data_IF_620448302186
#
_entry.id   IF_620448302186
#
_cell.length_a   1.000
_cell.length_b   1.000
_cell.length_c   1.000
_cell.angle_alpha   90.00
_cell.angle_beta   90.00
_cell.angle_gamma   90.00
#
_symmetry.space_group_name_H-M   'P 1'
#
loop_
_entity.id
_entity.type
_entity.pdbx_description
1 polymer ?
#
# COMPACT_ATOMS: atom_id res chain seq x y z
N UNK A 1 41.38 79.61 5.72
CA UNK A 1 41.77 78.60 5.32
C UNK A 1 41.33 77.60 5.90
N UNK A 2 40.67 77.22 4.64
CA UNK A 2 39.53 75.91 4.81
C UNK A 2 40.10 74.24 4.14
N UNK A 3 39.87 73.76 5.17
CA UNK A 3 40.44 72.57 5.59
C UNK A 3 39.54 71.32 4.44
N UNK A 4 39.71 70.65 3.01
CA UNK A 4 39.30 70.10 1.87
C UNK A 4 39.16 68.42 2.71
N UNK A 5 38.62 67.71 2.85
CA UNK A 5 37.74 66.43 3.20
C UNK A 5 37.33 65.64 1.85
N UNK A 6 38.53 65.25 0.79
CA UNK A 6 37.98 64.41 0.00
C UNK A 6 36.80 63.26 0.33
N UNK A 7 36.18 62.67 -0.32
CA UNK A 7 35.21 61.59 0.26
C UNK A 7 35.47 60.69 -0.99
N UNK A 8 35.98 59.30 -0.82
CA UNK A 8 35.84 58.62 -2.16
C UNK A 8 34.58 57.81 -1.90
N UNK A 9 33.70 57.73 -2.32
CA UNK A 9 32.66 57.00 -3.14
C UNK A 9 33.15 55.57 -3.52
N UNK A 10 32.91 54.69 -2.69
CA UNK A 10 33.04 53.23 -3.18
C UNK A 10 31.69 52.78 -3.55
N UNK A 11 31.67 52.54 -4.98
CA UNK A 11 30.38 52.00 -5.41
C UNK A 11 30.44 50.38 -4.85
N UNK A 12 29.10 49.48 -4.27
CA UNK A 12 29.17 48.23 -4.69
C UNK A 12 28.11 47.77 -5.74
N UNK A 13 29.52 47.25 -7.02
CA UNK A 13 29.02 46.39 -7.92
C UNK A 13 27.52 45.77 -7.76
N UNK A 14 26.72 45.45 -8.40
CA UNK A 14 25.32 45.05 -7.96
C UNK A 14 25.76 43.41 -9.26
N UNK A 15 25.51 42.59 -8.45
CA UNK A 15 25.56 41.27 -8.99
C UNK A 15 24.75 40.76 -8.35
N UNK A 16 23.86 40.12 -9.38
CA UNK A 16 22.57 39.39 -9.55
C UNK A 16 22.18 38.33 -8.31
N UNK A 17 21.30 38.40 -7.79
CA UNK A 17 21.26 37.03 -6.29
C UNK A 17 19.58 37.18 -6.88
N UNK A 18 19.40 35.81 -7.00
CA UNK A 18 17.87 34.62 -6.88
C UNK A 18 17.05 35.16 -6.31
N UNK A 19 16.04 35.04 -7.26
CA UNK A 19 14.35 35.25 -6.60
C UNK A 19 14.34 34.26 -5.64
N UNK A 20 13.63 35.06 -4.49
CA UNK A 20 13.29 33.93 -3.15
C UNK A 20 11.92 33.16 -3.48
N UNK A 21 12.78 31.88 -3.14
CA UNK A 21 11.91 30.18 -2.69
C UNK A 21 10.37 30.65 -2.10
N UNK A 22 9.79 30.05 -3.03
CA UNK A 22 8.28 30.28 -2.48
C UNK A 22 8.14 29.37 -1.42
N UNK A 23 7.98 29.67 -0.11
CA UNK A 23 7.60 29.00 1.22
C UNK A 23 5.87 28.02 0.45
N UNK A 24 5.34 27.60 -0.05
CA UNK A 24 4.37 27.35 0.16
C UNK A 24 4.09 25.88 0.18
N UNK A 25 4.62 25.23 0.42
CA UNK A 25 4.47 23.44 0.65
C UNK A 25 5.11 22.47 2.24
N UNK A 26 4.86 22.88 2.50
CA UNK A 26 5.00 22.73 4.14
C UNK A 26 3.63 21.81 4.66
N UNK A 27 2.70 21.79 4.07
CA UNK A 27 1.44 21.17 4.01
C UNK A 27 1.56 19.54 4.09
N UNK A 28 1.96 18.95 2.85
CA UNK A 28 2.03 17.74 2.30
C UNK A 28 2.67 16.77 3.56
N UNK A 29 3.13 16.76 4.74
CA UNK A 29 3.71 15.88 5.68
C UNK A 29 3.21 16.38 7.07
N UNK A 30 1.74 16.45 7.22
CA UNK A 30 1.00 16.79 8.49
C UNK A 30 0.98 15.07 9.00
N UNK A 31 1.40 14.43 10.42
CA UNK A 31 1.03 12.95 10.85
C UNK A 31 -0.67 13.44 10.96
N UNK A 32 -1.35 12.65 9.77
CA UNK A 32 -2.75 12.72 10.49
C UNK A 32 -3.10 11.61 11.92
N UNK A 33 -3.38 12.17 12.86
CA UNK A 33 -3.93 11.91 13.82
C UNK A 33 -4.93 11.32 13.81
N UNK A 34 -5.02 9.75 14.36
CA UNK A 34 -6.39 8.69 14.32
C UNK A 34 -7.30 9.54 15.50
N UNK A 35 -8.36 9.20 15.05
CA UNK A 35 -9.64 9.53 15.89
C UNK A 35 -10.20 10.67 16.43
N UNK A 36 -10.91 11.34 15.45
CA UNK A 36 -12.39 12.22 15.48
C UNK A 36 -12.54 12.66 14.40
N UNK A 37 -13.55 12.46 13.36
CA UNK A 37 -15.27 12.17 14.22
C UNK A 37 -15.80 11.04 12.71
N UNK A 38 -16.87 10.18 13.49
CA UNK A 38 -17.64 9.32 12.69
C UNK A 38 -18.69 10.44 12.68
N UNK A 39 -18.73 10.99 11.64
CA UNK A 39 -19.95 11.70 10.75
C UNK A 39 -20.13 10.96 9.53
N UNK A 40 -21.23 10.90 8.87
CA UNK A 40 -21.75 10.17 7.40
C UNK A 40 -21.27 11.52 6.83
N UNK A 41 -19.67 11.42 6.66
CA UNK A 41 -19.53 12.70 5.68
C UNK A 41 -19.44 12.31 4.33
N UNK A 42 -20.17 13.13 4.06
CA UNK A 42 -20.18 13.96 2.51
C UNK A 42 -19.07 13.43 1.83
N UNK A 43 -18.87 12.26 0.93
CA UNK A 43 -17.56 11.96 0.25
C UNK A 43 -16.89 12.86 -0.64
N UNK A 44 -15.94 13.83 0.57
CA UNK A 44 -15.34 14.67 -0.03
C UNK A 44 -14.97 14.50 -1.38
N UNK A 45 -15.41 15.16 -2.54
CA UNK A 45 -14.16 15.26 -3.88
C UNK A 45 -12.64 15.79 -3.67
N UNK A 46 -12.05 14.73 -2.91
CA UNK A 46 -10.68 14.96 -3.16
C UNK A 46 -10.04 15.21 -4.53
N UNK A 47 -9.71 16.45 -4.84
CA UNK A 47 -8.93 17.01 -6.10
C UNK A 47 -7.39 16.61 -6.20
N UNK A 48 -6.17 16.40 -6.34
CA UNK A 48 -5.14 16.39 -6.22
C UNK A 48 -4.59 17.53 -6.71
N UNK A 49 -3.35 18.27 -6.03
CA UNK A 49 -2.67 19.54 -6.48
C UNK A 49 -2.63 19.69 -8.25
N UNK A 50 -3.09 20.68 -8.45
CA UNK A 50 -3.06 21.16 -9.77
C UNK A 50 -4.20 20.15 -10.47
N UNK A 51 -5.33 19.44 -10.14
CA UNK A 51 -6.37 19.31 -10.42
C UNK A 51 -7.29 20.13 -10.55
N UNK A 52 -8.10 20.74 -12.06
CA UNK A 52 -8.84 21.06 -12.07
C UNK A 52 -10.05 20.67 -12.50
N UNK A 53 -10.49 19.62 -12.62
CA UNK A 53 -11.79 18.59 -13.09
C UNK A 53 -12.99 19.22 -12.65
N UNK A 54 -13.89 19.85 -13.96
CA UNK A 54 -15.09 20.51 -13.37
C UNK A 54 -16.44 19.40 -12.89
N UNK A 55 -16.29 18.27 -12.67
CA UNK A 55 -16.99 17.40 -12.58
C UNK A 55 -17.63 17.56 -11.18
N UNK A 56 -19.22 17.46 -11.06
CA UNK A 56 -19.81 17.41 -9.53
C UNK A 56 -19.37 15.89 -9.13
N UNK A 57 -19.78 15.92 -7.89
CA UNK A 57 -19.38 14.04 -7.02
C UNK A 57 -20.56 13.09 -7.60
N UNK A 58 -21.46 13.86 -8.24
CA UNK A 58 -22.46 13.02 -8.69
C UNK A 58 -22.15 12.04 -10.08
N UNK A 59 -21.32 12.68 -10.72
CA UNK A 59 -20.23 12.31 -12.13
C UNK A 59 -19.19 11.77 -11.69
N UNK A 60 -18.33 11.44 -11.00
CA UNK A 60 -17.20 11.15 -10.81
C UNK A 60 -17.01 9.79 -10.26
N UNK A 61 -16.01 8.99 -10.57
CA UNK A 61 -16.22 7.35 -10.70
C UNK A 61 -15.83 7.59 -9.15
N UNK A 62 -16.26 6.42 -8.86
CA UNK A 62 -16.23 5.84 -6.83
C UNK A 62 -15.02 5.03 -7.10
N UNK A 63 -14.16 5.19 -6.57
CA UNK A 63 -12.86 3.53 -5.83
C UNK A 63 -13.02 3.27 -4.79
N UNK A 64 -13.12 2.27 -4.43
CA UNK A 64 -13.56 1.07 -3.32
C UNK A 64 -12.27 1.12 -2.59
N UNK A 65 -11.82 2.04 -1.62
CA UNK A 65 -10.33 2.01 -0.96
C UNK A 65 -10.28 2.75 0.29
N UNK A 66 -9.58 2.72 1.25
CA UNK A 66 -9.56 3.17 2.59
C UNK A 66 -8.49 4.57 3.06
N UNK A 67 -7.47 4.82 1.86
CA UNK A 67 -6.98 5.88 1.94
C UNK A 67 -7.09 6.91 0.84
N UNK A 68 -6.88 8.10 1.33
CA UNK A 68 -7.41 9.38 0.23
C UNK A 68 -6.03 8.75 -1.33
N UNK A 69 -6.52 8.82 -2.32
CA UNK A 69 -6.11 8.83 -3.69
C UNK A 69 -6.39 10.22 -4.02
N UNK A 70 -4.72 10.75 -4.66
CA UNK A 70 -4.53 11.93 -5.01
C UNK A 70 -3.92 11.50 -6.34
N UNK A 71 -4.38 12.47 -7.67
CA UNK A 71 -4.21 12.53 -9.06
C UNK A 71 -4.19 13.80 -9.54
N UNK A 72 -3.26 13.80 -9.94
CA UNK A 72 -2.88 14.91 -10.95
C UNK A 72 -3.92 15.76 -12.22
N UNK A 73 -4.08 14.72 -13.07
CA UNK A 73 -4.76 14.77 -13.94
C UNK A 73 -6.80 14.41 -13.97
N UNK A 74 -7.03 13.55 -13.50
CA UNK A 74 -8.18 13.10 -12.56
C UNK A 74 -8.87 13.07 -11.67
N UNK A 75 -9.78 13.54 -11.11
CA UNK A 75 -10.85 13.51 -9.66
C UNK A 75 -11.81 12.06 -10.00
N UNK A 76 -11.93 11.88 -8.40
CA UNK A 76 -12.82 10.29 -8.18
C UNK A 76 -12.94 10.83 -6.79
N UNK A 77 -13.85 9.78 -6.00
CA UNK A 77 -14.80 9.54 -5.21
C UNK A 77 -14.39 8.61 -4.47
N UNK A 78 -13.54 8.35 -2.99
CA UNK A 78 -13.04 6.72 -2.24
C UNK A 78 -13.62 7.07 -1.40
N UNK A 79 -13.97 5.74 -0.86
CA UNK A 79 -14.41 5.29 0.04
C UNK A 79 -14.43 3.57 0.27
N UNK A 80 -14.69 3.36 1.69
CA UNK A 80 -14.62 2.32 2.23
C UNK A 80 -15.65 1.42 2.58
N UNK A 81 -16.71 1.54 1.80
CA UNK A 81 -17.89 1.35 1.81
C UNK A 81 -18.41 0.54 0.81
N UNK A 82 -18.43 -0.75 1.04
CA UNK A 82 -18.59 -1.71 0.65
C UNK A 82 -20.12 -1.85 -0.37
N UNK A 83 -21.18 -1.47 0.57
CA UNK A 83 -22.43 -1.05 -0.12
C UNK A 83 -22.38 -0.95 -1.96
N UNK A 84 -21.71 0.62 -1.74
CA UNK A 84 -21.30 0.76 -3.44
C UNK A 84 -20.32 -0.45 -4.23
N UNK A 85 -20.43 -1.55 -4.01
CA UNK A 85 -19.55 -2.30 -4.86
C UNK A 85 -20.23 -2.63 -6.52
N UNK A 86 -22.03 -2.26 -6.24
CA UNK A 86 -22.81 -3.22 -7.29
C UNK A 86 -22.77 -1.65 -8.19
N UNK A 87 -22.45 -0.83 -7.66
CA UNK A 87 -23.13 0.96 -8.45
C UNK A 87 -21.90 0.84 -9.99
N UNK A 88 -22.83 1.14 -11.21
CA UNK A 88 -22.26 1.35 -12.07
C UNK A 88 -20.94 2.23 -11.92
N UNK A 89 -21.12 3.36 -11.28
CA UNK A 89 -20.06 4.65 -11.67
C UNK A 89 -19.07 3.95 -10.35
N UNK A 90 -18.79 3.03 -10.17
CA UNK A 90 -17.46 2.41 -9.80
C UNK A 90 -16.81 1.17 -10.42
N UNK A 91 -15.53 1.80 -11.11
CA UNK A 91 -14.42 1.05 -12.01
C UNK A 91 -14.21 0.34 -11.74
N UNK A 92 -13.61 0.79 -10.29
CA UNK A 92 -12.24 0.32 -9.54
C UNK A 92 -12.59 -0.09 -7.94
N UNK A 93 -12.41 -1.57 -7.97
CA UNK A 93 -11.85 -2.09 -6.26
C UNK A 93 -10.30 -2.50 -5.73
N UNK A 94 -9.85 -1.61 -4.60
CA UNK A 94 -8.26 -1.93 -4.13
C UNK A 94 -8.34 -2.83 -3.36
N UNK A 95 -7.91 -4.05 -3.11
CA UNK A 95 -8.17 -4.87 -2.17
C UNK A 95 -6.50 -4.47 -1.36
N UNK A 96 -6.45 -5.08 -0.05
CA UNK A 96 -5.42 -4.93 0.30
C UNK A 96 -5.03 -6.50 0.44
N UNK A 97 -3.82 -7.09 0.04
CA UNK A 97 -3.10 -8.36 0.17
C UNK A 97 -4.08 -8.59 1.57
N UNK A 98 -3.26 -8.05 2.38
CA UNK A 98 -3.28 -8.69 4.21
C UNK A 98 -4.71 -9.00 4.54
N UNK A 99 -5.63 -8.20 4.11
CA UNK A 99 -6.71 -8.48 4.69
C UNK A 99 -7.80 -8.82 3.66
N UNK A 100 -7.41 -9.19 2.37
CA UNK A 100 -8.24 -9.79 1.29
C UNK A 100 -8.43 -11.84 2.16
N UNK A 101 -9.61 -12.28 1.56
CA UNK A 101 -10.60 -13.31 1.91
C UNK A 101 -11.25 -13.48 0.82
N UNK A 102 -11.02 -15.05 0.21
CA UNK A 102 -11.88 -15.25 -0.79
C UNK A 102 -13.18 -15.68 -0.61
N UNK A 103 -13.49 -15.65 0.36
CA UNK A 103 -15.34 -15.88 0.75
C UNK A 103 -15.80 -14.62 1.14
N UNK A 104 -15.05 -13.43 1.22
CA UNK A 104 -15.76 -12.04 1.11
C UNK A 104 -15.01 -11.19 -0.02
N UNK A 105 -14.60 -12.27 -1.29
CA UNK A 105 -14.63 -11.51 -2.45
C UNK A 105 -16.06 -10.84 -2.77
N UNK A 106 -16.10 -9.37 -3.30
CA UNK A 106 -17.18 -9.13 -3.71
C UNK A 106 -17.70 -9.28 -5.07
N UNK A 107 -18.53 -10.30 -5.13
CA UNK A 107 -18.93 -11.26 -6.17
C UNK A 107 -20.64 -11.05 -6.58
N UNK A 108 -20.66 -10.41 -7.94
CA UNK A 108 -20.78 -10.90 -9.08
C UNK A 108 -19.68 -10.26 -9.20
N UNK A 109 -18.27 -10.50 -9.82
CA UNK A 109 -16.85 -9.65 -10.43
C UNK A 109 -18.00 -9.18 -11.74
N UNK A 110 -18.44 -8.10 -11.95
CA UNK A 110 -18.53 -7.15 -12.65
C UNK A 110 -17.48 -6.48 -14.02
N UNK A 111 -17.99 -6.81 -15.26
CA UNK A 111 -16.97 -6.83 -16.29
C UNK A 111 -16.35 -5.43 -16.38
N UNK A 112 -17.08 -4.59 -15.48
CA UNK A 112 -16.55 -2.89 -15.75
C UNK A 112 -15.77 -2.88 -14.62
N UNK A 113 -15.68 -3.74 -13.65
CA UNK A 113 -14.68 -3.92 -12.49
C UNK A 113 -13.58 -3.75 -12.65
N UNK A 114 -12.30 -3.22 -12.90
CA UNK A 114 -11.12 -3.34 -12.45
C UNK A 114 -10.38 -3.86 -10.98
N UNK A 115 -9.98 -5.11 -10.42
CA UNK A 115 -9.89 -5.42 -9.39
C UNK A 115 -8.39 -5.27 -9.06
N UNK A 116 -7.72 -4.33 -8.33
CA UNK A 116 -6.42 -3.80 -8.47
C UNK A 116 -6.08 -4.23 -6.52
N UNK A 117 -4.80 -4.91 -7.09
CA UNK A 117 -4.46 -5.54 -5.54
C UNK A 117 -2.99 -4.39 -4.82
N UNK A 118 -3.17 -4.24 -3.85
CA UNK A 118 -2.05 -3.56 -3.03
C UNK A 118 -1.77 -4.33 -2.09
N UNK A 119 -0.28 -4.84 -1.64
CA UNK A 119 0.21 -5.43 -1.16
C UNK A 119 1.46 -5.32 -0.27
N UNK A 120 1.96 -4.81 0.23
CA UNK A 120 3.64 -4.43 0.59
C UNK A 120 4.31 -5.69 1.91
N UNK A 121 3.53 -5.98 2.37
CA UNK A 121 4.03 -7.53 3.01
C UNK A 121 4.43 -8.67 2.23
N UNK A 122 5.02 -9.75 3.04
CA UNK A 122 6.07 -10.95 2.34
C UNK A 122 4.34 -11.81 1.99
N UNK A 123 4.90 -12.69 0.99
CA UNK A 123 3.74 -14.00 0.78
C UNK A 123 3.45 -14.41 1.20
N UNK A 124 4.25 -14.52 2.58
CA UNK A 124 4.12 -15.56 3.86
C UNK A 124 2.65 -15.05 4.69
N UNK A 125 2.58 -13.33 4.65
CA UNK A 125 1.46 -12.73 5.40
C UNK A 125 -0.16 -13.41 4.63
N UNK A 126 0.22 -13.68 3.38
CA UNK A 126 -1.09 -14.41 2.37
C UNK A 126 -0.94 -15.28 1.56
N UNK A 127 -1.02 -16.62 1.89
CA UNK A 127 -0.25 -17.20 0.78
C UNK A 127 -1.32 -17.80 -0.25
N UNK A 128 -2.72 -16.76 -0.62
CA UNK A 128 -3.56 -16.97 -1.58
C UNK A 128 -2.85 -16.23 -2.76
N UNK A 129 -1.86 -14.90 -2.29
CA UNK A 129 -1.22 -14.72 -3.13
C UNK A 129 0.28 -14.95 -3.63
N UNK A 130 0.26 -16.13 -2.84
CA UNK A 130 1.43 -17.23 -3.48
C UNK A 130 1.37 -17.45 -4.69
N UNK A 131 -0.25 -17.94 -5.08
CA UNK A 131 -0.41 -18.55 -5.84
C UNK A 131 -0.82 -17.78 -7.40
N UNK A 132 -0.30 -18.42 -8.46
CA UNK A 132 -0.56 -18.25 -9.77
C UNK A 132 -2.16 -17.62 -10.12
N UNK A 133 -2.59 -18.68 -9.59
CA UNK A 133 -4.38 -18.54 -9.78
C UNK A 133 -5.24 -17.46 -8.94
N UNK A 134 -4.41 -17.39 -7.80
CA UNK A 134 -5.10 -16.25 -6.69
C UNK A 134 -4.25 -14.47 -7.46
N UNK A 135 -3.06 -14.83 -7.63
CA UNK A 135 -2.49 -13.16 -8.47
C UNK A 135 -3.44 -12.79 -9.52
N UNK A 136 -3.48 -13.83 -10.69
CA UNK A 136 -4.53 -13.25 -11.57
C UNK A 136 -5.69 -13.33 -11.58
N UNK A 137 -6.50 -13.11 -10.53
CA UNK A 137 -8.06 -12.52 -10.61
C UNK A 137 -7.81 -10.99 -10.53
N UNK A 138 -6.54 -10.64 -10.09
CA UNK A 138 -6.61 -8.97 -10.46
C UNK A 138 -5.67 -8.32 -11.40
N UNK A 139 -6.47 -7.66 -11.96
CA UNK A 139 -6.69 -6.81 -12.99
C UNK A 139 -4.56 -5.99 -13.22
N UNK A 140 -4.09 -5.60 -11.98
CA UNK A 140 -3.32 -4.69 -11.83
C UNK A 140 -2.63 -4.75 -10.43
N UNK A 141 -1.44 -4.76 -10.13
CA UNK A 141 -0.83 -5.70 -8.83
C UNK A 141 0.15 -4.67 -8.80
N UNK A 142 0.19 -4.25 -7.35
CA UNK A 142 1.44 -3.71 -6.57
C UNK A 142 1.81 -4.52 -5.70
N UNK A 143 2.98 -5.51 -5.83
CA UNK A 143 3.36 -6.61 -4.65
C UNK A 143 5.00 -6.36 -4.58
N UNK A 144 5.39 -7.00 -3.38
CA UNK A 144 7.15 -7.63 -3.27
C UNK A 144 7.45 -7.59 -4.58
N UNK A 145 6.70 -8.67 -5.46
CA UNK A 145 7.14 -9.01 -6.80
C UNK A 145 7.60 -7.63 -7.67
N UNK A 146 9.38 -7.86 -8.63
CA UNK A 146 9.34 -7.41 -9.55
C UNK A 146 8.38 -7.06 -10.62
N UNK A 147 7.87 -8.58 -10.76
CA UNK A 147 6.93 -8.33 -12.39
C UNK A 147 5.48 -7.47 -11.70
N UNK A 148 4.80 -7.20 -10.55
CA UNK A 148 3.87 -6.62 -10.30
C UNK A 148 3.75 -4.87 -11.13
N UNK A 149 2.73 -4.77 -11.68
CA UNK A 149 1.81 -3.51 -12.65
C UNK A 149 2.79 -2.13 -12.12
N UNK A 150 2.78 -2.35 -10.88
CA UNK A 150 3.30 -0.84 -9.99
C UNK A 150 4.49 -1.39 -8.73
N UNK A 151 5.18 -0.52 -8.96
CA UNK A 151 6.04 -0.85 -7.84
C UNK A 151 5.51 -0.25 -6.53
N UNK A 152 6.04 -1.12 -5.49
CA UNK A 152 5.28 -0.36 -4.01
C UNK A 152 6.11 0.88 -3.59
N UNK A 153 5.23 1.62 -4.27
CA UNK A 153 5.45 3.02 -3.42
C UNK A 153 6.35 3.04 -2.13
N UNK A 154 7.12 4.12 -2.20
CA UNK A 154 7.61 4.70 -0.98
C UNK A 154 6.83 5.13 0.18
N UNK A 155 5.39 4.35 0.68
CA UNK A 155 4.83 4.75 1.71
C UNK A 155 5.57 5.19 3.20
N UNK A 156 6.83 4.39 3.24
CA UNK A 156 6.77 4.31 4.29
C UNK A 156 8.49 5.49 4.35
N UNK A 157 8.59 6.15 3.38
CA UNK A 157 9.83 6.88 3.20
C UNK A 157 9.22 8.43 3.44
N UNK A 158 9.66 9.26 4.26
CA UNK A 158 8.90 10.68 4.84
C UNK A 158 9.56 11.63 3.74
N UNK A 159 10.91 11.89 3.12
CA UNK A 159 11.10 12.79 2.81
C UNK A 159 12.09 11.95 1.84
N UNK A 160 12.76 12.78 0.53
CA UNK A 160 14.05 12.78 -0.01
C UNK A 160 15.30 13.13 0.87
N UNK A 161 15.35 14.26 2.07
CA UNK A 161 15.80 14.51 2.84
C UNK A 161 16.58 13.42 3.94
N UNK A 162 15.45 12.33 4.29
CA UNK A 162 15.48 11.25 4.69
C UNK A 162 16.76 10.49 4.41
N UNK A 163 16.49 10.12 2.75
CA UNK A 163 17.08 9.00 2.12
C UNK A 163 18.76 9.83 2.11
N UNK A 164 18.93 11.09 2.26
CA UNK A 164 20.74 11.76 2.05
C UNK A 164 20.77 11.34 3.54
N UNK A 165 20.39 11.42 4.68
CA UNK A 165 20.66 11.50 6.15
C UNK A 165 21.68 10.28 6.27
N UNK A 166 22.47 10.46 6.88
CA UNK A 166 23.85 9.78 7.06
C UNK A 166 22.76 8.65 8.16
N UNK A 167 23.51 6.92 7.79
CA UNK A 167 23.01 6.20 8.69
C UNK A 167 22.83 6.12 10.06
N UNK A 168 22.29 5.77 10.47
CA UNK A 168 22.87 5.76 12.28
C UNK A 168 24.07 5.29 13.09
N UNK A 169 24.21 4.10 12.01
CA UNK A 169 25.28 2.98 12.13
C UNK A 169 26.13 2.85 10.61
N UNK A 170 27.12 2.81 10.99
CA UNK A 170 27.61 2.58 9.44
C UNK A 170 27.99 1.12 9.13
N UNK A 171 28.40 1.00 7.48
CA UNK A 171 27.61 -0.29 6.95
C UNK A 171 28.78 -1.29 7.14
N UNK A 172 30.44 -1.03 7.72
CA UNK A 172 31.08 -1.82 7.92
C UNK A 172 30.44 -2.84 9.51
N UNK A 173 30.33 -1.63 10.38
CA UNK A 173 29.37 -2.42 12.14
C UNK A 173 28.52 -2.95 11.70
N UNK A 174 27.33 -2.81 10.90
CA UNK A 174 26.23 -3.36 10.27
C UNK A 174 26.92 -4.94 10.01
N UNK A 175 27.55 -4.55 8.77
CA UNK A 175 28.26 -5.84 8.56
C UNK A 175 28.93 -7.01 9.81
N UNK A 176 29.26 -6.01 10.34
CA UNK A 176 30.34 -7.13 11.56
C UNK A 176 29.31 -8.00 12.20
N UNK A 177 28.17 -7.71 12.61
CA UNK A 177 26.44 -7.69 13.49
C UNK A 177 26.16 -9.03 12.80
N UNK A 178 25.87 -8.73 11.27
CA UNK A 178 25.36 -9.80 10.73
C UNK A 178 26.35 -11.00 9.99
N UNK A 179 27.49 -10.99 10.54
CA UNK A 179 28.16 -12.12 10.38
C UNK A 179 28.47 -12.94 11.49
N UNK A 180 27.99 -12.30 12.68
CA UNK A 180 28.22 -12.83 14.02
C UNK A 180 27.40 -13.14 14.52
N UNK A 181 26.47 -13.13 14.18
CA UNK A 181 25.14 -13.57 14.60
C UNK A 181 23.47 -12.82 14.28
N UNK A 182 22.78 -13.52 13.77
CA UNK A 182 21.12 -13.19 12.99
C UNK A 182 20.51 -12.38 14.47
N UNK A 183 20.74 -13.27 15.66
CA UNK A 183 19.60 -12.26 16.56
C UNK A 183 20.04 -11.14 17.51
N UNK A 184 21.51 -11.29 17.23
CA UNK A 184 22.55 -10.29 17.79
C UNK A 184 22.08 -9.02 16.88
N UNK A 185 22.34 -9.49 16.05
CA UNK A 185 22.10 -8.16 14.82
C UNK A 185 20.61 -7.50 14.78
N UNK A 186 20.15 -8.67 15.07
CA UNK A 186 18.63 -7.49 15.43
C UNK A 186 18.61 -6.81 16.67
N UNK A 187 19.13 -7.39 17.50
CA UNK A 187 18.44 -6.63 18.97
C UNK A 187 20.02 -5.50 18.92
N UNK A 188 20.75 -5.26 18.06
CA UNK A 188 21.83 -4.02 18.14
C UNK A 188 20.44 -3.05 16.68
N UNK A 189 20.33 -3.66 15.87
CA UNK A 189 19.15 -2.67 14.91
C UNK A 189 17.93 -1.75 15.79
N UNK A 190 17.23 -2.85 16.20
CA UNK A 190 16.58 -2.21 17.52
C UNK A 190 16.31 -1.60 18.14
N UNK A 191 17.74 -1.10 18.41
CA UNK A 191 18.39 0.43 19.33
C UNK A 191 17.66 1.26 18.38
N UNK A 192 17.83 1.37 17.20
CA UNK A 192 18.33 2.43 16.13
C UNK A 192 16.81 2.76 15.33
N UNK A 193 15.77 1.61 15.30
CA UNK A 193 14.52 2.03 15.00
C UNK A 193 13.65 2.37 15.98
N UNK A 194 12.93 3.54 15.44
CA UNK A 194 11.70 3.79 16.23
C UNK A 194 10.33 3.11 15.76
N UNK A 195 10.85 1.50 16.86
CA UNK A 195 9.41 0.88 16.36
C UNK A 195 7.94 1.65 17.31
N UNK A 196 7.13 2.28 16.51
CA UNK A 196 5.63 2.40 16.33
C UNK A 196 5.24 1.26 16.68
N UNK A 197 5.34 0.30 18.06
CA UNK A 197 4.56 -0.66 17.96
C UNK A 197 3.10 -0.64 18.45
N UNK A 198 2.74 0.00 17.61
CA UNK A 198 0.77 -0.21 17.82
C UNK A 198 0.22 -1.92 17.09
N UNK A 199 1.22 -2.48 17.00
CA UNK A 199 1.20 -4.32 17.34
C UNK A 199 2.09 -4.52 16.96
N UNK A 200 2.04 -5.50 18.20
CA UNK A 200 3.14 -6.94 18.14
C UNK A 200 4.42 -7.15 17.74
N UNK A 201 5.78 -6.63 18.27
CA UNK A 201 6.81 -7.26 17.91
C UNK A 201 6.78 -9.25 17.61
N UNK A 202 6.72 -9.82 16.78
CA UNK A 202 6.71 -10.94 16.52
C UNK A 202 8.44 -11.30 17.08
N UNK A 203 8.56 -11.23 18.50
CA UNK A 203 10.10 -11.94 18.65
C UNK A 203 9.57 -13.37 18.06
N UNK A 204 10.20 -13.88 16.55
CA UNK A 204 10.59 -15.06 16.18
C UNK A 204 11.59 -16.16 17.48
N UNK A 205 9.99 -16.07 18.32
CA UNK A 205 11.43 -17.85 19.27
C UNK A 205 11.14 -18.27 18.36
N UNK A 206 12.25 -19.02 18.57
CA UNK A 206 12.46 -20.56 18.40
C UNK A 206 11.40 -21.77 18.26
N UNK A 207 10.26 -21.02 19.32
CA UNK A 207 8.78 -22.20 19.21
C UNK A 207 7.76 -21.71 18.45
N UNK A 208 7.91 -20.35 18.26
CA UNK A 208 7.01 -20.02 17.08
C UNK A 208 7.95 -20.02 15.70
N UNK A 209 8.97 -19.90 15.65
CA UNK A 209 9.21 -20.85 14.33
C UNK A 209 9.30 -22.01 14.08
N UNK A 210 9.30 -23.28 15.00
CA UNK A 210 8.93 -24.42 14.95
C UNK A 210 7.34 -25.04 14.20
N UNK A 211 6.66 -24.15 15.66
CA UNK A 211 4.92 -23.91 15.34
C UNK A 211 4.96 -24.04 13.37
N UNK A 212 5.71 -22.54 13.05
CA UNK A 212 4.84 -22.11 12.19
C UNK A 212 5.49 -23.00 10.80
N UNK A 213 6.48 -24.00 10.64
CA UNK A 213 7.11 -24.70 9.72
C UNK A 213 6.30 -25.81 9.90
N UNK A 214 5.64 -26.12 11.10
CA UNK A 214 4.42 -27.35 11.10
C UNK A 214 3.52 -26.58 10.05
N UNK A 215 2.78 -25.81 10.49
CA UNK A 215 1.79 -25.48 9.52
C UNK A 215 1.66 -24.79 8.15
N UNK A 216 2.35 -24.13 7.74
CA UNK A 216 2.69 -23.46 6.50
C UNK A 216 2.43 -24.52 5.52
N UNK A 217 2.33 -25.84 5.22
CA UNK A 217 2.15 -26.28 3.87
C UNK A 217 0.67 -26.65 4.15
N UNK A 218 0.07 -26.64 5.24
CA UNK A 218 -1.45 -26.67 5.33
C UNK A 218 -2.29 -25.64 5.10
N UNK A 219 -1.60 -24.45 5.44
CA UNK A 219 -2.21 -23.26 4.49
C UNK A 219 -1.77 -22.76 3.07
N UNK A 220 -0.78 -22.98 3.01
CA UNK A 220 -0.24 -23.01 1.52
C UNK A 220 -1.27 -23.59 0.62
N UNK A 221 -1.78 -24.69 0.69
CA UNK A 221 -2.17 -25.59 0.01
C UNK A 221 -4.12 -25.30 0.42
N UNK A 222 -4.40 -24.99 1.31
CA UNK A 222 -5.97 -24.21 1.16
C UNK A 222 -5.92 -23.07 1.16
N UNK A 223 -5.37 -22.12 0.85
CA UNK A 223 -4.97 -21.12 0.30
C UNK A 223 -5.09 -21.09 -1.43
N UNK A 224 -4.72 -22.21 -1.84
CA UNK A 224 -4.19 -22.78 -2.91
C UNK A 224 -6.01 -23.17 -3.85
N UNK A 225 -6.28 -23.91 -2.71
CA UNK A 225 -7.83 -24.60 -2.73
C UNK A 225 -8.25 -23.14 -2.73
N UNK A 226 -8.42 -22.23 -1.61
CA UNK A 226 -9.01 -20.81 -1.84
C UNK A 226 -9.14 -20.30 -3.49
N UNK A 227 -8.38 -20.31 -4.19
CA UNK A 227 -8.06 -19.11 -4.87
C UNK A 227 -8.39 -20.07 -5.97
N UNK A 228 -8.23 -21.47 -6.37
CA UNK A 228 -9.46 -21.79 -7.53
C UNK A 228 -10.67 -22.42 -7.20
N UNK A 229 -11.39 -22.30 -5.69
CA UNK A 229 -12.32 -21.88 -5.34
C UNK A 229 -13.11 -21.04 -5.91
N UNK A 230 -12.23 -19.89 -5.61
CA UNK A 230 -12.71 -18.16 -6.05
C UNK A 230 -12.96 -18.53 -7.43
N UNK A 231 -12.10 -18.61 -8.12
CA UNK A 231 -12.09 -18.51 -9.75
C UNK A 231 -12.95 -19.20 -10.37
N UNK A 232 -13.29 -20.49 -9.63
CA UNK A 232 -14.56 -21.18 -10.24
C UNK A 232 -15.55 -20.57 -9.77
N UNK A 233 -15.62 -19.33 -8.57
CA UNK A 233 -17.30 -18.45 -8.62
C UNK A 233 -17.19 -17.92 -9.55
N UNK A 234 -15.98 -17.07 -9.56
CA UNK A 234 -15.78 -15.65 -10.65
C UNK A 234 -16.01 -16.16 -12.24
N UNK A 235 -15.42 -17.54 -12.43
CA UNK A 235 -16.00 -17.88 -13.97
C UNK A 235 -17.38 -18.75 -14.42
N UNK A 236 -18.27 -18.91 -13.13
CA UNK A 236 -19.29 -19.52 -13.20
C UNK A 236 -20.43 -18.27 -12.64
N UNK A 237 -20.04 -17.06 -13.20
CA UNK A 237 -20.57 -15.85 -12.29
C UNK A 237 -21.38 -16.01 -10.87
N UNK A 238 -21.02 -16.28 -9.93
CA UNK A 238 -21.89 -16.97 -9.04
C UNK A 238 -21.36 -15.64 -8.11
N UNK A 239 -22.94 -14.97 -7.86
CA UNK A 239 -23.39 -13.97 -6.90
C UNK A 239 -22.79 -13.75 -5.59
N UNK A 240 -23.37 -15.25 -4.78
CA UNK A 240 -23.12 -15.90 -3.68
C UNK A 240 -21.54 -16.50 -3.12
N UNK A 241 -20.98 -15.62 -2.50
CA UNK A 241 -19.45 -15.87 -1.71
C UNK A 241 -19.93 -17.01 -1.13
N UNK A 242 -20.58 -17.66 -0.07
CA UNK A 242 -21.03 -18.81 1.09
C UNK A 242 -20.94 -19.57 -0.03
N UNK A 243 -20.94 -19.91 -1.34
CA UNK A 243 -20.67 -21.63 -2.43
C UNK A 243 -19.45 -21.71 -2.70
N UNK A 244 -18.16 -20.68 -1.42
CA UNK A 244 -17.16 -21.11 -2.04
C UNK A 244 -16.49 -22.47 -1.83
N UNK A 245 -16.97 -22.70 -0.32
CA UNK A 245 -16.79 -24.06 -0.20
C UNK A 245 -17.14 -25.71 -0.72
N UNK A 246 -18.30 -24.89 -1.07
CA UNK A 246 -19.12 -27.04 -2.21
C UNK A 246 -18.36 -26.37 -3.84
N UNK A 247 -17.84 -25.05 -3.86
CA UNK A 247 -16.76 -24.87 -5.20
C UNK A 247 -15.45 -25.75 -4.85
N UNK A 248 -15.03 -25.52 -4.21
CA UNK A 248 -13.66 -26.36 -3.72
C UNK A 248 -14.31 -28.03 -3.41
N UNK A 249 -14.97 -28.29 -2.78
CA UNK A 249 -15.47 -29.96 -2.50
C UNK A 249 -15.63 -30.37 -3.97
N UNK A 250 -16.48 -29.51 -4.95
CA UNK A 250 -16.34 -29.95 -6.36
C UNK A 250 -14.94 -30.17 -6.98
N UNK A 251 -14.43 -29.45 -6.73
CA UNK A 251 -13.08 -29.29 -7.33
C UNK A 251 -12.42 -30.60 -6.90
N UNK A 252 -12.46 -30.58 -5.54
CA UNK A 252 -11.59 -31.85 -5.13
C UNK A 252 -11.98 -33.36 -5.28
N UNK A 253 -12.58 -33.19 -5.04
CA UNK A 253 -14.22 -34.59 -5.91
C UNK A 253 -13.75 -34.72 -7.31
N UNK A 254 -13.72 -34.09 -8.25
CA UNK A 254 -13.15 -33.80 -9.17
C UNK A 254 -11.47 -34.21 -9.78
N UNK A 255 -10.68 -33.80 -9.07
CA UNK A 255 -8.89 -34.66 -8.91
C UNK A 255 -8.86 -35.87 -8.48
N UNK A 256 -9.86 -36.47 -7.10
CA UNK A 256 -9.98 -37.41 -6.75
C UNK A 256 -10.27 -38.69 -7.79
N UNK A 257 -11.11 -38.40 -8.74
CA UNK A 257 -11.76 -38.88 -10.15
C UNK A 257 -11.07 -39.10 -11.26
N UNK A 258 -9.72 -38.31 -10.92
CA UNK A 258 -8.66 -38.16 -12.36
C UNK A 258 -9.36 -37.45 -13.52
N UNK A 259 -9.99 -36.50 -13.30
CA UNK A 259 -10.86 -35.27 -13.80
C UNK A 259 -10.46 -34.06 -13.82
#
# INVERSE_FOLDING_TARGET
MALCLWLIMVVPVCCWGQRPVDTGDSGVFQPQSALSDIEFASVSSYRGPGNTDPRPNNKLPIILWWKRVECARSSCLVTSNRKVQLYRRMPSIIFYGTDFRAYEAPLPRLAHQTWALFHEESPMNNYFLSHNVGIRLFNYTATFRRESDYPLTLRWLPSLDYLLKAPAVPLQEKNRWRRADRNRYVQELMKYIEIILSTTVIIISESVYTGWLQMWPQDYWQSLDQAEGLESLVRHNVSDPSLLWQHIQSIAVRRARGR
#
